data_IF_085422001289
#
_entry.id   IF_085422001289
#
_cell.length_a   1.000
_cell.length_b   1.000
_cell.length_c   1.000
_cell.angle_alpha   90.00
_cell.angle_beta   90.00
_cell.angle_gamma   90.00
#
_symmetry.space_group_name_H-M   'P 1'
#
loop_
_entity.id
_entity.type
_entity.pdbx_description
1 polymer ?
#
# COMPACT_ATOMS: atom_id res chain seq x y z
N UNK A 1 -67.66 33.12 14.46
CA UNK A 1 -67.54 31.57 14.30
C UNK A 1 -67.60 31.66 12.96
N UNK A 2 -66.36 30.92 12.53
CA UNK A 2 -65.68 30.78 11.26
C UNK A 2 -64.94 31.43 10.59
N UNK A 3 -63.66 32.50 10.98
CA UNK A 3 -63.01 32.89 10.09
C UNK A 3 -61.04 33.14 10.63
N UNK A 4 -61.12 32.71 11.35
CA UNK A 4 -59.57 32.58 11.77
C UNK A 4 -59.19 31.02 12.38
N UNK A 5 -58.92 29.83 11.24
CA UNK A 5 -58.90 28.47 11.63
C UNK A 5 -58.51 28.29 10.40
N UNK A 6 -58.35 29.01 9.28
CA UNK A 6 -57.85 28.54 7.87
C UNK A 6 -56.40 28.84 7.16
N UNK A 7 -56.03 30.30 7.97
CA UNK A 7 -54.41 30.47 7.53
C UNK A 7 -52.90 29.44 8.38
N UNK A 8 -53.29 29.20 9.25
CA UNK A 8 -52.35 28.10 10.07
C UNK A 8 -52.07 27.08 9.73
N UNK A 9 -53.15 26.30 8.75
CA UNK A 9 -52.84 24.87 8.20
C UNK A 9 -52.06 25.10 6.95
N UNK A 10 -52.01 26.43 6.01
CA UNK A 10 -51.71 26.10 5.09
C UNK A 10 -50.33 26.81 5.05
N UNK A 11 -49.96 27.27 6.06
CA UNK A 11 -48.06 27.62 6.54
C UNK A 11 -47.14 26.57 7.00
N UNK A 12 -48.03 25.85 7.62
CA UNK A 12 -47.29 24.36 7.98
C UNK A 12 -46.73 23.39 7.06
N UNK A 13 -47.93 23.26 6.59
CA UNK A 13 -47.92 22.81 4.64
C UNK A 13 -46.95 23.09 4.18
N UNK A 14 -46.30 24.39 3.61
CA UNK A 14 -45.48 24.79 2.94
C UNK A 14 -44.05 25.02 3.10
N UNK A 15 -43.62 24.44 4.45
CA UNK A 15 -42.10 24.29 5.01
C UNK A 15 -41.94 22.73 5.10
N UNK A 16 -42.61 21.93 4.84
CA UNK A 16 -42.54 20.55 4.95
C UNK A 16 -42.13 20.06 3.15
N UNK A 17 -41.90 20.67 2.29
CA UNK A 17 -41.78 20.23 1.09
C UNK A 17 -40.23 21.35 0.48
N UNK A 18 -39.63 22.06 1.10
CA UNK A 18 -38.91 22.68 0.80
C UNK A 18 -37.28 22.49 1.52
N UNK A 19 -37.25 21.06 2.51
CA UNK A 19 -36.10 20.63 2.64
C UNK A 19 -35.54 19.53 2.32
N UNK A 20 -36.44 18.71 1.37
CA UNK A 20 -35.62 17.72 0.39
C UNK A 20 -35.17 18.10 -0.82
N UNK A 21 -34.71 19.65 -1.15
CA UNK A 21 -34.09 19.76 -2.37
C UNK A 21 -33.27 20.46 -2.64
N UNK A 22 -32.50 20.86 -0.81
CA UNK A 22 -31.09 20.87 -0.84
C UNK A 22 -29.73 19.92 -0.60
N UNK A 23 -30.27 18.59 -0.40
CA UNK A 23 -29.69 17.94 -0.69
C UNK A 23 -29.16 17.78 -2.21
N UNK A 24 -28.07 18.87 -2.28
CA UNK A 24 -27.05 18.71 -3.26
C UNK A 24 -26.39 17.34 -3.28
N UNK A 25 -27.17 16.50 -4.09
CA UNK A 25 -26.85 15.24 -4.80
C UNK A 25 -25.77 15.78 -5.57
N UNK A 26 -24.30 16.16 -4.77
CA UNK A 26 -23.56 15.92 -5.39
C UNK A 26 -23.55 13.99 -5.79
N UNK A 27 -23.76 13.99 -7.23
CA UNK A 27 -24.32 12.78 -7.92
C UNK A 27 -22.63 11.66 -7.30
N UNK A 28 -22.56 11.07 -7.21
CA UNK A 28 -21.63 10.20 -6.35
C UNK A 28 -20.81 10.45 -7.18
N UNK A 29 -19.26 11.45 -7.23
CA UNK A 29 -18.29 11.00 -8.03
C UNK A 29 -18.21 10.07 -7.92
N UNK A 30 -18.34 8.98 -8.11
CA UNK A 30 -17.67 7.76 -7.51
C UNK A 30 -16.06 7.44 -7.63
N UNK A 31 -16.07 7.85 -6.25
CA UNK A 31 -14.62 7.97 -6.12
C UNK A 31 -13.46 6.74 -6.21
N UNK A 32 -12.91 6.43 -7.78
CA UNK A 32 -12.08 5.47 -7.84
C UNK A 32 -10.71 5.24 -7.67
N UNK A 33 -9.67 4.86 -6.59
CA UNK A 33 -8.97 4.81 -6.94
C UNK A 33 -8.06 3.60 -7.16
N UNK A 34 -6.82 3.43 -7.92
CA UNK A 34 -5.90 2.26 -8.03
C UNK A 34 -4.24 2.24 -7.61
N UNK A 35 -3.73 1.44 -6.76
CA UNK A 35 -2.17 1.05 -6.40
C UNK A 35 -2.22 -0.34 -7.00
N UNK A 36 -0.70 0.11 -7.66
CA UNK A 36 0.11 -1.26 -8.10
C UNK A 36 1.62 -1.32 -7.98
N UNK A 37 1.96 -2.36 -7.37
CA UNK A 37 3.55 -2.54 -6.87
C UNK A 37 4.15 -3.61 -7.29
N UNK A 38 4.95 -4.27 -7.48
CA UNK A 38 5.58 -5.30 -8.61
C UNK A 38 7.04 -4.95 -8.19
N UNK A 39 7.12 -6.70 -7.90
CA UNK A 39 9.22 -6.50 -8.10
C UNK A 39 9.14 -7.74 -8.46
N UNK A 40 10.46 -7.81 -9.20
CA UNK A 40 10.78 -9.50 -9.27
C UNK A 40 12.47 -9.40 -9.08
N UNK A 41 13.25 -10.44 -8.67
CA UNK A 41 14.77 -10.83 -8.85
C UNK A 41 14.48 -12.11 -9.52
N UNK A 42 15.36 -12.36 -10.83
CA UNK A 42 15.72 -13.50 -10.93
C UNK A 42 17.70 -13.06 -10.59
N UNK A 43 18.43 -14.58 -10.06
CA UNK A 43 19.57 -14.76 -10.40
C UNK A 43 19.79 -16.16 -10.91
N UNK A 44 20.44 -15.62 -12.01
CA UNK A 44 21.33 -17.23 -12.77
C UNK A 44 22.65 -17.40 -13.20
N UNK A 45 23.03 -17.98 -13.69
CA UNK A 45 24.42 -18.15 -14.00
C UNK A 45 25.55 -18.65 -12.93
N UNK A 46 25.06 -18.73 -11.54
CA UNK A 46 25.78 -19.42 -10.88
C UNK A 46 27.00 -20.24 -10.81
N UNK A 47 28.20 -19.83 -10.30
CA UNK A 47 29.77 -20.17 -10.83
C UNK A 47 29.42 -21.61 -9.96
N UNK A 48 28.84 -21.04 -8.52
CA UNK A 48 29.08 -22.70 -7.85
C UNK A 48 28.01 -22.79 -7.16
N UNK A 49 27.45 -24.12 -6.75
CA UNK A 49 25.75 -24.34 -6.56
C UNK A 49 26.06 -24.35 -4.69
N UNK A 50 24.76 -24.09 -4.32
CA UNK A 50 24.88 -24.10 -2.68
C UNK A 50 24.85 -25.78 -2.62
N UNK A 51 25.61 -26.13 -0.67
CA UNK A 51 26.49 -26.48 -0.11
C UNK A 51 25.55 -27.80 -0.40
N UNK A 52 24.19 -27.41 0.34
CA UNK A 52 22.98 -28.70 0.60
C UNK A 52 22.82 -29.18 -0.57
N UNK A 53 22.51 -28.75 -1.91
CA UNK A 53 22.08 -29.39 -3.10
C UNK A 53 22.03 -30.96 -3.59
N UNK A 54 22.60 -31.15 -2.44
CA UNK A 54 23.90 -32.73 -3.30
C UNK A 54 22.99 -33.91 -3.64
N UNK A 55 21.69 -33.99 -3.30
CA UNK A 55 21.61 -35.81 -3.58
C UNK A 55 19.96 -35.54 -4.20
N UNK A 56 19.44 -34.69 -4.77
CA UNK A 56 18.08 -35.04 -5.93
C UNK A 56 18.16 -34.32 -6.96
N UNK A 57 18.43 -34.59 -7.78
CA UNK A 57 17.90 -34.40 -9.18
C UNK A 57 17.24 -33.54 -9.86
N UNK A 58 15.83 -33.04 -8.74
CA UNK A 58 15.02 -32.24 -9.04
C UNK A 58 14.59 -31.52 -7.58
N UNK A 59 15.68 -31.15 -6.96
CA UNK A 59 15.47 -30.56 -5.43
C UNK A 59 15.17 -28.60 -6.00
N UNK A 60 13.70 -28.67 -5.70
CA UNK A 60 13.37 -27.58 -5.61
C UNK A 60 12.54 -26.77 -4.18
N UNK A 61 13.19 -25.75 -3.78
CA UNK A 61 12.34 -25.24 -2.43
C UNK A 61 11.66 -23.50 -2.84
N UNK A 62 10.30 -23.73 -2.56
CA UNK A 62 9.48 -22.91 -2.95
C UNK A 62 8.36 -22.40 -1.94
N UNK A 63 7.89 -21.10 -1.74
CA UNK A 63 7.30 -20.81 -0.57
C UNK A 63 6.50 -19.83 -1.84
N UNK A 64 5.24 -19.85 -1.44
CA UNK A 64 3.88 -18.61 -1.81
C UNK A 64 3.19 -18.14 -0.83
N UNK A 65 2.59 -16.80 -0.81
CA UNK A 65 2.04 -15.91 0.11
C UNK A 65 0.93 -16.89 0.61
N UNK A 66 0.33 -16.88 1.69
CA UNK A 66 -1.03 -17.68 2.16
C UNK A 66 -0.28 -19.34 2.90
N UNK A 67 0.22 -19.74 2.56
CA UNK A 67 1.45 -21.21 2.91
C UNK A 67 2.16 -21.46 3.88
N UNK A 68 2.54 -20.26 4.53
CA UNK A 68 3.99 -20.38 5.68
C UNK A 68 5.34 -20.02 4.87
N UNK A 69 6.41 -20.32 5.34
CA UNK A 69 7.58 -19.85 5.32
C UNK A 69 7.98 -21.72 5.22
N UNK A 70 8.45 -22.20 3.32
CA UNK A 70 8.92 -23.20 3.10
C UNK A 70 10.66 -23.07 3.38
N UNK A 71 11.30 -23.80 4.47
CA UNK A 71 12.90 -24.16 4.69
C UNK A 71 12.68 -25.66 4.20
N UNK A 72 13.09 -25.57 2.90
CA UNK A 72 13.83 -27.12 2.32
C UNK A 72 14.74 -27.16 3.19
N UNK A 73 14.75 -28.45 3.36
CA UNK A 73 15.98 -29.46 4.05
C UNK A 73 17.46 -28.84 3.99
N UNK A 74 17.60 -28.41 2.81
CA UNK A 74 18.62 -28.40 1.72
C UNK A 74 19.51 -27.26 1.78
N UNK A 75 19.58 -26.39 3.00
CA UNK A 75 20.29 -25.03 2.86
C UNK A 75 19.78 -23.92 1.98
N UNK A 76 18.79 -24.33 1.61
CA UNK A 76 17.95 -22.62 0.45
C UNK A 76 17.00 -22.62 1.57
N UNK A 77 16.96 -21.25 2.23
CA UNK A 77 16.09 -20.27 2.45
C UNK A 77 14.77 -19.80 1.36
N UNK A 78 13.67 -20.45 1.32
CA UNK A 78 12.71 -19.63 0.92
C UNK A 78 11.73 -19.27 1.98
N UNK A 79 10.83 -17.69 1.51
CA UNK A 79 9.73 -17.37 2.14
C UNK A 79 9.19 -16.49 1.50
N UNK A 80 7.72 -16.58 1.69
CA UNK A 80 6.82 -15.76 0.95
C UNK A 80 5.49 -15.22 2.02
N UNK A 81 5.35 -14.10 2.06
CA UNK A 81 4.57 -13.13 3.13
C UNK A 81 3.46 -12.61 2.16
N UNK A 82 2.25 -12.61 2.46
CA UNK A 82 0.91 -11.61 2.34
C UNK A 82 -0.17 -11.25 2.96
N UNK A 83 -0.04 -9.62 3.37
CA UNK A 83 -1.27 -9.75 4.30
C UNK A 83 -2.15 -8.15 3.49
N UNK A 84 -3.69 -8.58 3.32
CA UNK A 84 -4.84 -7.84 2.91
C UNK A 84 -5.25 -6.97 4.25
N UNK A 85 -5.80 -5.75 4.17
CA UNK A 85 -6.77 -5.22 4.94
C UNK A 85 -7.50 -4.26 4.26
N UNK A 86 -8.81 -4.53 4.49
CA UNK A 86 -10.01 -3.76 4.13
C UNK A 86 -11.13 -3.33 5.09
N UNK A 87 -11.32 -2.19 4.19
CA UNK A 87 -12.59 -1.11 5.31
C UNK A 87 -13.60 -0.47 4.08
N UNK A 88 -14.64 -0.92 4.23
CA UNK A 88 -15.75 0.01 3.12
C UNK A 88 -16.18 -1.02 2.14
N UNK A 89 -17.30 -0.21 1.23
CA UNK A 89 -17.86 -1.55 0.14
C UNK A 89 -17.24 -0.99 -1.11
N UNK A 90 -16.63 -1.91 -2.20
CA UNK A 90 -16.20 -2.12 -3.02
C UNK A 90 -15.03 -1.77 -3.12
N UNK A 91 -14.01 -2.62 -2.39
CA UNK A 91 -12.41 -2.68 -1.62
C UNK A 91 -12.29 -3.81 -2.32
N UNK A 92 -11.22 -3.59 -2.92
CA UNK A 92 -10.51 -5.56 -3.20
C UNK A 92 -9.06 -4.41 -2.47
N UNK A 93 -8.36 -5.65 -2.31
CA UNK A 93 -6.93 -5.40 -1.99
C UNK A 93 -6.45 -6.83 -2.08
N UNK A 94 -5.25 -7.52 -3.05
CA UNK A 94 -4.57 -8.56 -3.12
C UNK A 94 -3.12 -8.30 -2.50
N UNK A 95 -2.07 -9.47 -2.59
CA UNK A 95 -1.13 -9.76 -1.79
C UNK A 95 -0.33 -10.77 -2.34
N UNK A 96 0.35 -10.62 -3.48
CA UNK A 96 1.24 -12.10 -3.69
C UNK A 96 2.44 -12.14 -3.80
N UNK A 97 3.07 -12.96 -2.93
CA UNK A 97 4.65 -13.60 -3.03
C UNK A 97 4.85 -14.68 -3.54
N UNK A 98 5.67 -14.67 -3.72
CA UNK A 98 6.97 -16.61 -4.76
C UNK A 98 8.17 -16.39 -4.09
N UNK A 99 8.72 -17.23 -3.88
CA UNK A 99 10.38 -17.43 -3.71
C UNK A 99 10.53 -18.95 -4.33
N UNK A 100 11.22 -18.90 -4.88
CA UNK A 100 11.70 -20.53 -5.04
C UNK A 100 13.42 -20.26 -5.54
N UNK A 101 13.56 -21.36 -5.35
CA UNK A 101 15.33 -22.16 -5.76
C UNK A 101 15.41 -23.01 -6.62
N UNK A 102 15.88 -23.46 -7.74
CA UNK A 102 15.58 -24.78 -8.24
C UNK A 102 17.18 -25.11 -8.51
N UNK A 103 17.94 -26.45 -9.14
CA UNK A 103 19.22 -26.48 -9.13
C UNK A 103 19.04 -27.18 -10.70
N UNK A 104 18.27 -27.14 -11.24
CA UNK A 104 18.17 -27.46 -13.19
C UNK A 104 17.24 -26.73 -13.39
N UNK A 105 17.34 -25.66 -14.34
CA UNK A 105 18.59 -25.17 -14.04
C UNK A 105 19.09 -24.23 -12.69
N UNK A 106 20.26 -23.93 -12.55
CA UNK A 106 20.56 -23.21 -11.35
C UNK A 106 19.86 -22.10 -11.34
N UNK A 107 19.08 -21.64 -10.55
CA UNK A 107 18.79 -20.33 -10.67
C UNK A 107 17.65 -20.22 -9.15
N UNK A 108 17.46 -18.88 -9.49
CA UNK A 108 16.72 -18.46 -7.49
C UNK A 108 15.74 -17.27 -8.49
N UNK A 109 14.46 -17.32 -7.90
CA UNK A 109 13.32 -16.53 -8.68
C UNK A 109 12.45 -15.88 -7.54
N UNK A 110 11.90 -15.05 -7.08
CA UNK A 110 11.10 -14.04 -6.09
C UNK A 110 10.59 -13.26 -6.78
N UNK A 111 9.33 -13.15 -6.55
CA UNK A 111 8.61 -11.83 -7.14
C UNK A 111 7.30 -11.50 -5.99
N UNK A 112 6.61 -10.23 -6.02
CA UNK A 112 6.12 -9.79 -5.23
C UNK A 112 4.91 -9.39 -6.01
N UNK A 113 3.57 -9.29 -6.18
CA UNK A 113 2.67 -8.38 -7.02
C UNK A 113 1.49 -7.78 -5.56
N UNK A 114 1.23 -6.45 -5.67
CA UNK A 114 -0.03 -5.79 -4.72
C UNK A 114 -0.70 -5.21 -5.29
N UNK A 115 -1.61 -4.96 -5.43
CA UNK A 115 -2.87 -4.41 -5.98
C UNK A 115 -4.04 -3.91 -4.65
N UNK A 116 -4.33 -2.77 -5.22
CA UNK A 116 -5.30 -2.28 -4.16
C UNK A 116 -6.14 -1.57 -5.11
N UNK A 117 -7.76 -1.56 -4.81
CA UNK A 117 -8.66 -1.05 -5.87
C UNK A 117 -9.54 -0.44 -4.39
N UNK A 118 -10.37 1.01 -4.96
CA UNK A 118 -11.72 0.91 -4.18
C UNK A 118 -12.62 2.04 -4.64
N UNK A 119 -13.61 2.19 -4.40
CA UNK A 119 -15.42 2.76 -5.05
C UNK A 119 -15.78 3.23 -4.09
N UNK A 120 -16.09 4.48 -4.27
CA UNK A 120 -17.23 5.08 -3.11
C UNK A 120 -16.46 6.19 -2.23
N UNK A 121 -17.29 6.61 -1.68
CA UNK A 121 -17.33 7.79 -0.81
C UNK A 121 -16.15 7.61 0.39
N UNK A 122 -16.42 5.99 1.12
CA UNK A 122 -15.46 5.75 2.01
C UNK A 122 -14.85 4.25 1.81
N UNK A 123 -13.64 4.57 1.49
CA UNK A 123 -13.10 3.31 1.66
C UNK A 123 -10.87 3.17 1.72
N UNK A 124 -10.88 1.93 2.45
CA UNK A 124 -9.63 1.81 2.76
C UNK A 124 -9.44 0.40 2.39
N UNK A 125 -7.86 0.40 1.13
CA UNK A 125 -7.44 -1.02 0.54
C UNK A 125 -5.94 -0.86 1.22
N UNK A 126 -5.55 -1.69 2.07
CA UNK A 126 -4.01 -2.39 2.14
C UNK A 126 -3.84 -3.41 1.58
N UNK A 127 -2.88 -3.38 0.41
CA UNK A 127 -1.88 -4.95 0.07
C UNK A 127 -0.57 -5.05 0.82
N UNK A 128 0.09 -6.23 0.77
CA UNK A 128 1.61 -5.91 1.43
C UNK A 128 2.00 -7.24 1.30
N UNK A 129 3.02 -7.20 0.83
CA UNK A 129 4.01 -8.64 0.12
C UNK A 129 5.58 -8.88 0.58
N UNK A 130 5.93 -9.97 1.06
CA UNK A 130 7.38 -10.19 0.95
C UNK A 130 7.60 -11.55 0.32
N UNK A 131 9.06 -10.98 -0.55
CA UNK A 131 9.54 -12.49 -0.82
C UNK A 131 10.96 -12.59 -0.29
N UNK A 132 11.57 -13.73 0.05
CA UNK A 132 13.01 -13.50 0.27
C UNK A 132 13.09 -15.20 -0.28
N UNK A 133 14.97 -14.93 -0.87
CA UNK A 133 15.56 -16.22 -1.03
C UNK A 133 16.94 -16.19 -0.31
N UNK A 134 17.19 -17.30 0.17
CA UNK A 134 18.59 -17.55 0.91
C UNK A 134 19.43 -18.54 0.06
N UNK A 135 20.81 -18.43 -0.24
CA UNK A 135 21.37 -20.01 -0.64
C UNK A 135 22.96 -19.85 0.14
N UNK A 136 23.08 -20.29 0.56
CA UNK A 136 24.34 -21.12 1.52
C UNK A 136 25.43 -21.27 0.61
N UNK A 137 26.68 -21.28 0.20
CA UNK A 137 27.90 -21.39 -0.84
C UNK A 137 29.27 -21.59 -0.17
N UNK A 138 30.04 -22.71 -0.18
CA UNK A 138 31.41 -22.90 0.10
C UNK A 138 32.50 -22.69 -0.70
N UNK A 139 33.12 -21.52 -1.31
CA UNK A 139 34.18 -21.02 -1.73
C UNK A 139 35.89 -21.60 -1.56
N UNK A 140 36.41 -22.57 -2.67
CA UNK A 140 37.70 -22.67 -1.98
C UNK A 140 38.67 -21.50 -2.30
N UNK A 141 39.72 -21.38 -1.72
CA UNK A 141 41.07 -20.48 -1.87
C UNK A 141 41.42 -20.61 -3.21
N UNK A 142 41.10 -19.40 -3.99
CA UNK A 142 41.76 -19.57 -5.45
C UNK A 142 40.79 -19.56 -6.25
N UNK A 143 39.40 -19.96 -5.81
CA UNK A 143 38.16 -19.95 -6.74
C UNK A 143 37.54 -18.73 -6.78
N UNK A 144 36.60 -18.50 -7.96
CA UNK A 144 35.56 -17.39 -7.88
C UNK A 144 33.93 -17.45 -7.59
N UNK A 145 34.06 -17.05 -6.99
CA UNK A 145 31.80 -16.82 -6.51
C UNK A 145 31.65 -15.59 -7.64
N UNK A 146 30.26 -16.03 -8.64
CA UNK A 146 29.73 -14.90 -9.52
C UNK A 146 28.55 -15.50 -9.87
N UNK A 147 27.60 -14.67 -10.30
CA UNK A 147 26.11 -14.72 -10.84
C UNK A 147 25.89 -13.66 -11.76
N UNK A 148 24.73 -13.88 -12.66
CA UNK A 148 24.30 -12.81 -13.56
C UNK A 148 22.97 -12.34 -12.67
N UNK A 149 21.77 -11.42 -12.48
CA UNK A 149 21.09 -11.07 -11.81
C UNK A 149 20.08 -9.91 -13.21
N UNK A 150 18.75 -10.37 -12.65
CA UNK A 150 17.60 -9.31 -14.13
C UNK A 150 16.53 -9.00 -12.59
N UNK A 151 16.62 -7.72 -12.15
CA UNK A 151 15.76 -6.80 -11.17
C UNK A 151 15.12 -5.88 -11.85
N UNK A 152 13.21 -6.14 -11.36
CA UNK A 152 12.73 -4.91 -11.86
C UNK A 152 11.03 -4.63 -11.28
N UNK A 153 10.68 -3.41 -10.91
CA UNK A 153 10.11 -2.87 -9.95
C UNK A 153 9.07 -2.09 -11.04
N UNK A 154 8.50 -2.18 -10.77
CA UNK A 154 6.79 -1.62 -11.16
C UNK A 154 6.06 -1.10 -10.19
N UNK A 155 5.56 0.66 -9.76
CA UNK A 155 4.77 1.06 -9.14
C UNK A 155 4.18 1.91 -10.19
N UNK A 156 2.61 1.72 -9.71
CA UNK A 156 1.56 2.45 -10.86
C UNK A 156 0.35 2.89 -9.61
N UNK A 157 -0.23 4.68 -9.37
CA UNK A 157 -1.48 4.75 -8.77
C UNK A 157 -2.00 5.24 -9.98
N UNK A 158 -3.39 5.66 -9.69
CA UNK A 158 -4.41 6.05 -10.39
C UNK A 158 -5.76 6.70 -9.05
N UNK A 159 -5.95 7.67 -9.26
CA UNK A 159 -6.99 8.75 -8.83
C UNK A 159 -8.32 8.82 -10.11
N UNK A 160 -9.57 8.87 -9.37
CA UNK A 160 -10.47 9.54 -10.35
C UNK A 160 -11.30 11.05 -9.58
N UNK A 161 -10.77 10.95 -8.50
CA UNK A 161 -11.20 12.32 -7.67
C UNK A 161 -10.05 12.35 -6.95
N UNK A 162 -8.83 13.19 -7.40
CA UNK A 162 -7.78 13.76 -6.61
C UNK A 162 -7.56 14.38 -5.36
N UNK A 163 -8.68 15.35 -5.27
CA UNK A 163 -9.30 15.99 -4.39
C UNK A 163 -10.08 14.92 -2.90
N UNK A 164 -10.50 13.90 -2.96
CA UNK A 164 -10.76 13.26 -2.47
C UNK A 164 -9.92 11.74 -1.85
N UNK A 165 -8.75 11.53 -2.56
CA UNK A 165 -8.53 10.51 -2.54
C UNK A 165 -7.21 10.16 -2.71
N UNK A 166 -6.12 9.46 -1.81
CA UNK A 166 -5.14 9.25 -2.10
C UNK A 166 -4.41 7.44 -2.15
N UNK A 167 -4.24 7.82 -3.45
CA UNK A 167 -3.00 6.14 -4.07
C UNK A 167 -1.50 6.28 -3.56
N UNK A 168 -1.00 4.86 -3.33
CA UNK A 168 0.21 5.12 -2.35
C UNK A 168 0.76 3.75 -2.87
N UNK A 169 1.97 3.46 -3.60
CA UNK A 169 2.56 2.20 -4.21
C UNK A 169 4.11 2.48 -3.94
N UNK A 170 4.45 1.20 -3.01
CA UNK A 170 6.25 1.53 -2.80
C UNK A 170 7.00 0.07 -2.99
N UNK A 171 7.82 -0.23 -3.11
CA UNK A 171 8.74 -1.09 -3.19
C UNK A 171 10.24 -1.21 -3.24
N UNK A 172 11.07 -2.31 -2.43
CA UNK A 172 12.24 -2.06 -1.80
C UNK A 172 12.58 -3.87 -2.74
N UNK A 173 13.72 -3.86 -3.41
CA UNK A 173 14.63 -4.83 -3.77
C UNK A 173 15.92 -5.01 -3.28
N UNK A 174 16.26 -5.73 -2.73
CA UNK A 174 17.33 -5.92 -2.42
C UNK A 174 18.18 -7.14 -2.49
N UNK A 175 19.29 -6.93 -2.66
CA UNK A 175 20.59 -8.46 -2.58
C UNK A 175 21.70 -8.10 -1.27
N UNK A 176 22.10 -9.22 -1.12
CA UNK A 176 23.10 -8.99 0.09
C UNK A 176 24.02 -9.97 0.14
N UNK A 177 25.12 -10.16 0.22
CA UNK A 177 25.94 -11.08 0.06
C UNK A 177 26.98 -10.93 1.62
N UNK A 178 27.00 -12.03 2.40
CA UNK A 178 27.41 -12.28 3.70
C UNK A 178 29.08 -12.99 3.31
N UNK A 179 29.81 -13.16 3.92
CA UNK A 179 30.76 -13.86 4.24
C UNK A 179 30.91 -14.31 5.81
N UNK A 180 29.86 -15.49 6.11
CA UNK A 180 29.87 -16.20 7.42
C UNK A 180 30.70 -16.17 7.91
N UNK A 181 31.86 -16.95 7.28
CA UNK A 181 32.85 -17.35 7.80
C UNK A 181 33.58 -16.18 8.87
N UNK A 182 33.85 -15.22 8.13
CA UNK A 182 34.27 -13.93 8.94
C UNK A 182 33.39 -12.88 9.64
N UNK A 183 32.04 -13.10 9.53
CA UNK A 183 30.53 -12.72 9.63
C UNK A 183 30.71 -11.02 9.58
N UNK A 184 31.26 -10.92 7.77
CA UNK A 184 31.19 -9.45 7.11
C UNK A 184 30.39 -9.29 6.37
N UNK A 185 29.56 -8.22 5.88
CA UNK A 185 28.46 -8.08 5.17
C UNK A 185 30.17 -7.86 3.33
N UNK A 186 29.96 -8.41 2.69
CA UNK A 186 30.77 -8.20 1.45
C UNK A 186 30.41 -7.29 0.53
N UNK A 187 29.22 -7.14 0.10
CA UNK A 187 28.80 -6.46 -1.14
C UNK A 187 27.16 -6.64 -1.27
N UNK A 188 26.97 -5.71 -1.55
CA UNK A 188 25.29 -5.28 -1.05
C UNK A 188 24.29 -4.79 -2.90
N UNK A 189 23.15 -4.89 -2.90
CA UNK A 189 22.47 -3.93 -4.15
C UNK A 189 21.23 -3.91 -3.99
N UNK A 190 20.24 -2.34 -3.29
CA UNK A 190 19.35 -1.83 -3.57
C UNK A 190 18.66 -1.05 -4.49
N UNK A 191 17.79 -1.70 -4.45
CA UNK A 191 16.63 -0.19 -4.45
C UNK A 191 15.02 -0.47 -4.36
N UNK A 192 14.80 0.98 -4.00
CA UNK A 192 13.81 1.69 -2.95
C UNK A 192 13.31 2.71 -4.04
N UNK A 193 11.85 2.16 -4.35
CA UNK A 193 10.87 2.83 -4.65
C UNK A 193 9.51 3.73 -4.18
N UNK A 194 9.04 4.79 -4.09
CA UNK A 194 7.37 5.35 -3.22
C UNK A 194 6.47 6.27 -4.45
N UNK A 195 6.09 6.15 -4.86
CA UNK A 195 4.95 7.14 -5.06
C UNK A 195 3.85 7.29 -4.12
N UNK A 196 3.25 8.98 -3.96
CA UNK A 196 1.67 8.89 -3.83
C UNK A 196 1.34 10.17 -4.38
N UNK A 197 0.08 9.34 -4.88
CA UNK A 197 -0.75 10.40 -5.48
C UNK A 197 -1.97 10.78 -5.07
N UNK A 198 -1.68 12.47 -4.77
CA UNK A 198 -3.11 13.05 -4.29
C UNK A 198 -3.00 14.06 -4.58
N UNK A 199 -4.18 15.25 -4.41
CA UNK A 199 -4.21 16.41 -5.14
C UNK A 199 -3.28 17.34 -4.02
N UNK A 200 -2.90 16.88 -3.22
CA UNK A 200 -2.27 17.33 -1.39
C UNK A 200 -0.72 17.11 -1.45
N UNK A 201 -0.73 16.07 -2.59
CA UNK A 201 0.81 15.65 -2.76
C UNK A 201 2.02 16.24 -2.61
N UNK A 202 2.99 16.53 -1.58
CA UNK A 202 3.79 17.31 -1.91
C UNK A 202 4.79 17.10 -2.33
N UNK A 203 5.80 17.79 -3.34
CA UNK A 203 7.00 17.55 -3.93
C UNK A 203 7.99 16.52 -3.77
N UNK A 204 7.94 16.30 -2.41
CA UNK A 204 8.90 15.41 -1.75
C UNK A 204 8.56 13.59 -1.13
N UNK A 205 7.29 13.62 -1.86
CA UNK A 205 6.46 12.10 -1.74
C UNK A 205 7.31 10.98 -2.48
N UNK A 206 7.57 11.49 -3.82
CA UNK A 206 8.01 10.54 -4.39
C UNK A 206 8.99 10.48 -4.33
N UNK A 207 10.01 9.20 -4.76
CA UNK A 207 11.55 8.51 -3.81
C UNK A 207 11.76 7.73 -5.14
N UNK A 208 12.73 7.59 -5.86
CA UNK A 208 13.46 6.73 -6.29
C UNK A 208 14.69 6.31 -6.16
N UNK A 209 15.21 5.59 -5.38
CA UNK A 209 16.70 5.72 -5.08
C UNK A 209 17.41 4.07 -5.33
N UNK A 210 18.30 3.94 -5.79
CA UNK A 210 19.30 2.63 -5.91
C UNK A 210 20.99 2.80 -5.32
N UNK A 211 21.37 1.85 -4.78
CA UNK A 211 22.72 1.44 -4.30
C UNK A 211 23.23 0.53 -4.40
N UNK A 212 24.55 0.32 -4.63
CA UNK A 212 25.74 -0.90 -4.79
C UNK A 212 26.46 -0.75 -4.51
N UNK A 213 27.46 -1.95 -4.78
CA UNK A 213 28.72 -1.80 -3.92
C UNK A 213 29.32 -2.15 -5.21
N UNK A 214 31.00 -2.29 -5.27
CA UNK A 214 31.71 -1.86 -6.00
C UNK A 214 32.03 -3.41 -7.14
N UNK A 215 31.92 -4.84 -6.31
CA UNK A 215 32.01 -5.37 -7.29
C UNK A 215 30.61 -5.79 -7.73
N UNK A 216 29.35 -4.99 -8.02
CA UNK A 216 28.48 -5.13 -8.81
C UNK A 216 28.60 -4.83 -9.40
N UNK A 217 28.47 -5.08 -11.11
CA UNK A 217 28.37 -4.40 -12.41
C UNK A 217 26.37 -4.26 -12.17
N UNK A 218 26.13 -2.81 -12.97
CA UNK A 218 24.85 -2.83 -13.53
C UNK A 218 24.57 -1.97 -14.10
N UNK A 219 23.98 -2.47 -15.52
CA UNK A 219 23.37 -1.78 -16.61
C UNK A 219 21.75 -1.77 -16.21
N UNK A 220 20.68 -0.30 -16.48
CA UNK A 220 19.38 -0.23 -15.66
C UNK A 220 18.67 1.06 -16.68
N UNK A 221 17.77 0.63 -17.35
CA UNK A 221 16.58 1.71 -17.18
C UNK A 221 15.57 1.85 -16.41
N UNK A 222 15.02 3.76 -16.48
CA UNK A 222 13.80 3.69 -15.86
C UNK A 222 12.86 4.46 -16.39
N UNK A 223 11.90 4.22 -16.16
CA UNK A 223 11.19 5.28 -16.55
C UNK A 223 10.00 5.77 -15.47
N UNK A 224 10.77 7.17 -15.00
CA UNK A 224 9.84 7.84 -13.70
C UNK A 224 8.70 8.71 -14.51
N UNK A 225 7.62 8.73 -14.10
CA UNK A 225 6.43 9.78 -13.99
C UNK A 225 6.09 10.30 -12.78
N UNK A 226 6.15 11.06 -12.62
CA UNK A 226 6.20 11.92 -11.06
C UNK A 226 5.30 13.78 -11.38
N UNK A 227 4.57 13.46 -10.24
CA UNK A 227 3.72 15.22 -10.32
C UNK A 227 2.69 15.12 -11.28
N UNK A 228 1.83 14.16 -11.43
CA UNK A 228 0.87 14.23 -12.00
C UNK A 228 -0.21 14.21 -11.21
N UNK A 229 -1.58 14.88 -10.86
CA UNK A 229 -2.51 15.08 -9.87
C UNK A 229 -3.57 13.38 -9.66
N UNK A 230 -3.71 12.89 -10.41
CA UNK A 230 -4.01 11.67 -10.98
C UNK A 230 -3.58 10.13 -11.41
N UNK A 231 -2.51 10.55 -11.58
CA UNK A 231 -1.63 9.34 -11.98
C UNK A 231 -0.23 9.59 -12.13
N UNK A 232 0.84 8.05 -11.46
CA UNK A 232 1.94 8.42 -11.04
C UNK A 232 2.34 6.60 -11.47
N UNK A 233 3.62 7.15 -12.17
CA UNK A 233 4.07 5.77 -11.97
C UNK A 233 5.55 5.44 -12.35
N UNK A 234 6.33 4.55 -11.76
CA UNK A 234 7.54 4.48 -11.69
C UNK A 234 8.27 2.93 -12.11
N UNK A 235 8.95 3.07 -13.31
CA UNK A 235 9.31 1.85 -13.59
C UNK A 235 10.84 1.73 -13.60
N UNK A 236 11.23 0.27 -12.84
CA UNK A 236 12.72 0.13 -13.55
C UNK A 236 12.77 -1.62 -13.50
N UNK A 237 14.73 -1.24 -14.80
CA UNK A 237 14.75 -2.88 -14.93
C UNK A 237 16.34 -2.87 -14.72
N UNK A 238 16.92 -3.72 -13.87
CA UNK A 238 18.27 -3.89 -13.49
C UNK A 238 18.37 -5.39 -14.40
N UNK A 239 20.06 -4.96 -14.93
CA UNK A 239 20.61 -6.26 -15.45
C UNK A 239 22.08 -5.93 -14.86
N UNK A 240 22.16 -7.03 -13.93
CA UNK A 240 23.48 -6.90 -13.01
C UNK A 240 24.14 -8.21 -13.31
N UNK A 241 25.87 -7.79 -13.07
CA UNK A 241 26.36 -9.34 -12.38
C UNK A 241 27.18 -8.83 -11.35
N UNK A 242 27.52 -9.96 -10.65
CA UNK A 242 28.94 -9.91 -9.22
C UNK A 242 29.66 -11.05 -9.88
N UNK A 243 30.99 -10.59 -9.31
CA UNK A 243 32.51 -11.08 -9.71
C UNK A 243 33.27 -11.18 -8.24
N UNK A 244 33.97 -12.12 -7.84
CA UNK A 244 35.08 -11.92 -6.92
C UNK A 244 35.60 -13.48 -6.46
N UNK A 245 36.82 -13.11 -6.45
CA UNK A 245 37.88 -13.88 -6.16
C UNK A 245 38.33 -14.37 -4.64
N UNK A 246 37.98 -15.20 -4.39
CA UNK A 246 38.38 -15.16 -2.76
C UNK A 246 39.86 -16.24 -2.48
N UNK A 247 40.67 -15.26 -1.42
CA UNK A 247 42.07 -16.18 -1.24
C UNK A 247 42.15 -16.89 -0.34
N UNK A 248 41.43 -17.14 0.56
CA UNK A 248 41.39 -18.27 1.98
C UNK A 248 39.56 -19.21 1.52
N UNK A 249 39.28 -20.20 2.26
CA UNK A 249 38.24 -20.94 1.85
C UNK A 249 37.15 -20.16 2.83
N UNK A 250 36.49 -19.99 1.92
CA UNK A 250 34.83 -18.81 2.37
C UNK A 250 33.36 -19.40 2.29
N UNK A 251 33.16 -19.29 3.54
CA UNK A 251 31.51 -19.77 3.52
C UNK A 251 31.00 -18.55 3.03
N UNK A 252 30.09 -18.11 2.35
CA UNK A 252 28.69 -17.15 1.77
C UNK A 252 27.63 -17.51 1.98
N UNK A 253 26.67 -16.34 2.48
CA UNK A 253 24.99 -16.69 2.60
C UNK A 253 24.51 -15.29 1.34
N UNK A 254 24.39 -15.93 0.36
CA UNK A 254 23.45 -14.87 -0.44
C UNK A 254 22.34 -14.76 -0.42
N UNK A 255 21.90 -13.52 0.22
CA UNK A 255 20.20 -13.32 0.60
C UNK A 255 19.45 -12.38 -0.43
N UNK A 256 18.53 -12.38 -0.72
CA UNK A 256 17.70 -11.79 -1.81
C UNK A 256 16.30 -11.11 -0.57
N UNK A 257 16.23 -9.64 -0.80
CA UNK A 257 14.56 -10.30 -0.63
C UNK A 257 13.84 -8.62 -1.05
N UNK A 258 12.72 -8.88 -0.98
CA UNK A 258 11.51 -8.04 -1.70
C UNK A 258 10.65 -7.59 -0.81
N UNK A 259 9.96 -6.50 -0.87
CA UNK A 259 8.82 -6.10 0.09
C UNK A 259 8.19 -4.91 -0.68
N UNK A 260 6.79 -4.91 -1.41
CA UNK A 260 6.09 -4.81 -2.15
C UNK A 260 4.81 -3.91 -1.07
N UNK A 261 4.52 -3.07 -0.91
CA UNK A 261 3.40 -2.21 -0.70
C UNK A 261 2.15 -1.60 -1.38
N UNK A 262 1.27 -1.46 -1.19
CA UNK A 262 -0.10 -0.44 -1.83
C UNK A 262 -1.22 -0.27 -0.52
N UNK A 263 -1.48 1.15 -1.01
CA UNK A 263 -2.62 1.26 0.08
C UNK A 263 -3.21 2.23 -1.13
N UNK A 264 -4.94 2.12 -0.76
CA UNK A 264 -5.68 3.24 -1.39
C UNK A 264 -6.90 3.39 -0.14
N UNK A 265 -7.12 5.15 -0.32
CA UNK A 265 -8.38 5.68 0.73
C UNK A 265 -8.95 6.74 -0.20
N UNK A 266 -10.27 6.13 0.29
CA UNK A 266 -11.23 7.86 0.74
C UNK A 266 -11.40 8.82 1.89
N UNK A 267 -11.80 9.68 2.19
CA UNK A 267 -12.09 10.11 3.63
C UNK A 267 -13.34 9.15 4.02
N UNK A 268 -13.40 9.56 5.35
CA UNK A 268 -14.83 9.01 5.92
C UNK A 268 -15.87 10.24 5.66
N UNK A 269 -16.88 10.03 5.72
CA UNK A 269 -17.89 11.34 5.71
C UNK A 269 -17.90 11.81 6.77
N UNK A 270 -17.67 13.11 7.01
CA UNK A 270 -17.65 13.64 8.27
C UNK A 270 -18.98 13.66 8.76
N UNK A 271 -19.95 13.06 8.95
CA UNK A 271 -21.52 13.24 10.33
C UNK A 271 -21.52 14.51 10.86
N UNK A 272 -20.07 15.06 11.07
CA UNK A 272 -20.07 16.39 11.77
C UNK A 272 -20.64 17.47 11.27
N UNK A 273 -20.71 17.51 9.57
CA UNK A 273 -22.01 19.06 9.41
C UNK A 273 -23.63 18.87 10.09
N UNK A 274 -23.71 17.04 9.59
CA UNK A 274 -25.26 16.74 10.12
C UNK A 274 -25.31 16.88 11.71
N UNK A 275 -24.39 16.77 12.19
CA UNK A 275 -24.43 16.60 13.69
C UNK A 275 -24.31 18.64 14.12
N UNK A 276 -23.75 19.34 13.24
CA UNK A 276 -23.79 21.06 13.57
C UNK A 276 -25.22 21.23 13.27
N UNK A 277 -25.87 20.95 11.69
CA UNK A 277 -27.24 21.51 11.76
C UNK A 277 -28.01 20.56 12.87
N UNK A 278 -28.49 19.58 13.07
CA UNK A 278 -28.95 18.48 13.86
C UNK A 278 -29.27 19.12 15.32
N UNK A 279 -28.06 19.53 15.73
CA UNK A 279 -28.43 20.02 17.21
C UNK A 279 -28.50 21.63 16.91
N UNK A 280 -28.07 22.64 16.32
CA UNK A 280 -28.62 24.35 15.97
C UNK A 280 -29.77 24.17 15.70
N UNK A 281 -30.74 23.49 15.04
CA UNK A 281 -31.97 23.58 14.56
C UNK A 281 -32.60 23.04 15.89
N UNK A 282 -32.44 22.10 16.42
CA UNK A 282 -32.86 21.90 18.05
C UNK A 282 -32.62 22.74 19.16
N UNK A 283 -31.37 23.47 19.17
CA UNK A 283 -31.26 24.49 19.94
C UNK A 283 -31.99 26.00 19.98
N UNK A 284 -32.19 26.49 18.73
CA UNK A 284 -33.20 27.67 18.47
C UNK A 284 -34.28 27.46 18.79
N UNK A 285 -35.08 25.85 18.65
CA UNK A 285 -36.57 25.88 18.81
C UNK A 285 -36.48 25.63 19.89
N UNK A 286 -35.79 24.92 20.99
CA UNK A 286 -35.81 24.80 22.51
C UNK A 286 -35.94 26.05 22.69
N UNK A 287 -34.27 27.53 22.39
CA UNK A 287 -34.54 28.71 23.06
C UNK A 287 -35.81 29.62 23.07
N UNK A 288 -36.66 29.47 21.77
CA UNK A 288 -37.26 30.33 21.25
C UNK A 288 -39.14 29.76 22.02
N UNK A 289 -38.95 28.63 22.44
CA UNK A 289 -40.49 28.22 23.00
C UNK A 289 -39.98 28.48 24.59
N UNK A 290 -38.96 28.79 25.27
CA UNK A 290 -38.47 29.35 26.50
C UNK A 290 -38.86 30.84 26.77
N UNK A 291 -38.68 31.44 25.57
CA UNK A 291 -38.82 33.03 25.69
C UNK A 291 -40.07 32.95 25.40
N UNK A 292 -41.10 32.53 24.84
CA UNK A 292 -42.63 32.57 25.14
C UNK A 292 -43.18 31.92 26.18
N UNK A 293 -42.69 31.19 27.01
CA UNK A 293 -43.42 30.76 28.15
C UNK A 293 -43.05 31.37 29.52
N UNK A 294 -41.47 32.37 29.29
CA UNK A 294 -41.62 33.35 30.16
C UNK A 294 -42.12 35.00 29.96
N UNK A 295 -42.41 35.06 29.04
CA UNK A 295 -43.78 36.16 28.66
C UNK A 295 -45.11 36.00 28.90
N UNK A 296 -45.70 34.74 28.51
CA UNK A 296 -47.38 34.17 29.09
C UNK A 296 -47.60 34.13 31.05
N UNK A 297 -46.06 34.09 31.53
CA UNK A 297 -46.21 34.35 33.10
C UNK A 297 -46.49 35.73 33.86
N UNK A 298 -46.14 36.58 32.98
CA UNK A 298 -46.04 37.76 33.60
C UNK A 298 -47.39 38.38 33.26
N UNK A 299 -48.69 38.29 33.22
CA UNK A 299 -49.58 38.60 32.67
C UNK A 299 -50.75 37.92 33.59
N UNK A 300 -50.45 37.19 34.60
CA UNK A 300 -51.58 36.56 35.36
C UNK A 300 -51.19 36.25 36.57
N UNK A 301 -51.60 37.39 37.41
CA UNK A 301 -51.44 37.55 39.11
C UNK A 301 -52.08 38.43 39.43
N UNK A 302 -53.87 38.92 39.86
CA UNK A 302 -54.02 39.98 40.72
C UNK A 302 -54.90 40.58 40.37
N UNK A 303 -56.38 40.60 40.50
CA UNK A 303 -57.34 41.48 40.77
C UNK A 303 -58.18 40.78 41.45
N UNK A 304 -57.96 40.73 42.96
CA UNK A 304 -59.22 40.46 43.80
C UNK A 304 -58.51 40.79 45.11
N UNK A 305 -59.80 41.96 46.16
CA UNK A 305 -59.54 42.32 47.69
C UNK A 305 -59.72 44.01 47.42
N UNK A 306 -59.69 44.31 47.86
CA UNK A 306 -61.08 44.96 48.48
C UNK A 306 -62.09 45.93 48.18
#
# INVERSE_FOLDING_TARGET
MKLKLGLTKTAVLLISTLVTSLGIAASPSLAASLAVSRGSFTIDNYSQSPENLANLPDDRSEAIAGSGSSVNTNGILTSAKGITSVTGRNVIADALALASFSKDPLESFNFTSNVASGEGNTYFGLAQSEAKVAGDFSIKAGDIFSFDFTAFLELYTKLENPFGEIATASGELSLVLLDITNQTVLDSFSVFSKIVTSAYAKPSEDVFSYDKSQNINIDFIKNLNFGSIDKESATALFQGSYRRTFNSDTRLLLIETKTNKVTVQAPEPSSTFALLFGFGVTGVFLGAKSKINRQGKLFSTGIDKV
#
